data_IF_098914363443
#
_entry.id   IF_098914363443
#
_cell.length_a   1.000
_cell.length_b   1.000
_cell.length_c   1.000
_cell.angle_alpha   90.00
_cell.angle_beta   90.00
_cell.angle_gamma   90.00
#
_symmetry.space_group_name_H-M   'P 1'
#
loop_
_entity.id
_entity.type
_entity.pdbx_description
1 polymer ?
#
# COMPACT_ATOMS: atom_id res chain seq x y z
N UNK A 1 -63.47 7.13 -13.68
CA UNK A 1 -62.05 7.59 -13.20
C UNK A 1 -61.34 6.93 -12.27
N UNK A 2 -60.81 6.57 -12.53
CA UNK A 2 -59.38 6.71 -12.57
C UNK A 2 -58.74 7.50 -11.27
N UNK A 3 -58.33 6.74 -10.26
CA UNK A 3 -56.99 7.02 -10.41
C UNK A 3 -55.91 5.79 -9.71
N UNK A 4 -55.22 5.13 -11.15
CA UNK A 4 -53.87 4.04 -10.36
C UNK A 4 -52.63 4.34 -9.09
N UNK A 5 -52.94 3.03 -8.18
CA UNK A 5 -51.69 3.43 -7.45
C UNK A 5 -50.46 2.91 -7.67
N UNK A 6 -49.67 4.17 -7.27
CA UNK A 6 -48.54 4.17 -7.21
C UNK A 6 -47.75 2.87 -6.62
N UNK A 7 -46.24 2.63 -7.31
CA UNK A 7 -45.33 2.47 -6.80
C UNK A 7 -44.08 1.56 -7.48
N UNK A 8 -43.95 2.75 -8.55
CA UNK A 8 -42.95 1.89 -9.01
C UNK A 8 -41.33 1.89 -8.87
N UNK A 9 -41.26 0.81 -8.16
CA UNK A 9 -39.83 0.19 -8.20
C UNK A 9 -38.67 0.87 -9.05
N UNK A 10 -37.72 1.66 -9.00
CA UNK A 10 -36.95 2.07 -9.65
C UNK A 10 -35.38 1.84 -8.96
N UNK A 11 -35.25 1.22 -8.92
CA UNK A 11 -33.25 0.59 -9.25
C UNK A 11 -32.51 1.30 -8.37
N UNK A 12 -31.96 1.08 -7.66
CA UNK A 12 -30.69 1.37 -7.12
C UNK A 12 -29.74 0.52 -8.10
N UNK A 13 -29.19 1.49 -9.29
CA UNK A 13 -28.00 1.19 -10.02
C UNK A 13 -27.23 2.68 -9.77
N UNK A 14 -26.51 3.06 -8.42
CA UNK A 14 -25.38 2.98 -8.12
C UNK A 14 -24.32 2.44 -8.84
N UNK A 15 -24.14 2.87 -10.19
CA UNK A 15 -23.05 2.34 -10.66
C UNK A 15 -21.83 3.29 -10.23
N UNK A 16 -21.49 3.25 -8.91
CA UNK A 16 -20.01 3.74 -8.42
C UNK A 16 -19.33 3.04 -9.35
N UNK A 17 -18.78 3.96 -10.50
CA UNK A 17 -17.48 3.93 -11.47
C UNK A 17 -16.77 4.27 -9.95
N UNK A 18 -16.12 3.37 -9.15
CA UNK A 18 -14.94 3.75 -8.21
C UNK A 18 -13.81 3.94 -9.66
N UNK A 19 -13.29 4.62 -9.84
CA UNK A 19 -12.50 4.91 -10.89
C UNK A 19 -11.44 3.95 -10.76
N UNK A 20 -11.30 3.01 -10.79
CA UNK A 20 -10.27 1.69 -11.42
C UNK A 20 -8.66 2.73 -11.50
N UNK A 21 -8.22 2.58 -10.26
CA UNK A 21 -6.93 3.66 -10.82
C UNK A 21 -6.10 2.49 -11.51
N UNK A 22 -5.54 3.31 -12.67
CA UNK A 22 -4.97 2.80 -13.75
C UNK A 22 -3.65 2.48 -13.27
N UNK A 23 -2.93 2.77 -11.91
CA UNK A 23 -1.92 2.14 -11.16
C UNK A 23 -2.18 0.77 -10.05
N UNK A 24 -3.77 0.39 -9.71
CA UNK A 24 -3.80 -0.44 -9.00
C UNK A 24 -2.68 -1.53 -9.21
N UNK A 25 -2.20 -2.02 -8.41
CA UNK A 25 -1.38 -3.13 -7.73
C UNK A 25 -0.32 -2.90 -9.21
N UNK A 26 -0.05 -2.04 -9.75
CA UNK A 26 1.51 -1.76 -10.73
C UNK A 26 2.25 -0.85 -9.62
N UNK A 27 3.32 -2.07 -8.86
CA UNK A 27 4.46 -1.49 -8.12
C UNK A 27 5.76 -0.59 -8.57
N UNK A 28 6.55 0.41 -7.92
CA UNK A 28 7.67 0.70 -8.68
C UNK A 28 8.77 0.69 -7.47
N UNK A 29 9.70 -0.93 -7.31
CA UNK A 29 10.84 -1.24 -6.90
C UNK A 29 11.92 -1.36 -7.13
N UNK A 30 12.62 -0.17 -6.63
CA UNK A 30 14.36 -0.32 -7.07
C UNK A 30 14.23 0.76 -8.57
N UNK A 31 13.40 1.60 -8.72
CA UNK A 31 13.29 2.24 -9.61
C UNK A 31 12.82 1.22 -11.39
N UNK A 32 12.09 0.07 -10.83
CA UNK A 32 12.17 -0.96 -12.16
C UNK A 32 10.00 -0.93 -11.75
N UNK A 33 9.23 -0.55 -12.65
CA UNK A 33 8.23 -0.92 -12.83
C UNK A 33 7.70 -2.51 -12.56
N UNK A 34 7.38 -3.12 -11.69
CA UNK A 34 7.07 -4.12 -11.50
C UNK A 34 5.17 -4.62 -12.21
N UNK A 35 5.14 -6.11 -12.99
CA UNK A 35 4.12 -6.20 -13.49
C UNK A 35 2.78 -6.20 -12.95
N UNK A 36 1.74 -5.47 -13.07
CA UNK A 36 0.60 -5.15 -12.59
C UNK A 36 0.03 -6.67 -11.93
N UNK A 37 -0.41 -6.93 -10.70
CA UNK A 37 -1.21 -7.63 -10.66
C UNK A 37 -2.58 -7.89 -10.67
N UNK A 38 -2.55 -9.15 -10.85
CA UNK A 38 -4.07 -9.95 -11.32
C UNK A 38 -5.13 -9.23 -9.87
N UNK A 39 -6.24 -9.26 -10.75
CA UNK A 39 -7.40 -8.93 -9.57
C UNK A 39 -7.22 -10.51 -8.79
N UNK A 40 -7.42 -11.34 -9.13
CA UNK A 40 -7.43 -12.54 -7.81
C UNK A 40 -6.38 -12.18 -7.06
N UNK A 41 -5.30 -12.14 -7.53
CA UNK A 41 -3.82 -11.66 -6.59
C UNK A 41 -4.14 -10.58 -5.46
N UNK A 42 -4.84 -9.50 -5.92
CA UNK A 42 -5.29 -8.53 -5.24
C UNK A 42 -5.80 -8.61 -4.26
N UNK A 43 -7.19 -9.34 -4.86
CA UNK A 43 -8.33 -10.26 -3.69
C UNK A 43 -7.11 -10.89 -2.35
N UNK A 44 -6.40 -11.67 -3.09
CA UNK A 44 -5.91 -12.50 -2.14
C UNK A 44 -4.68 -11.95 -0.95
N UNK A 45 -3.79 -10.61 -1.51
CA UNK A 45 -3.43 -10.17 -0.60
C UNK A 45 -4.42 -9.35 0.24
N UNK A 46 -5.05 -8.68 -0.05
CA UNK A 46 -5.89 -7.67 1.03
C UNK A 46 -6.89 -8.66 1.56
N UNK A 47 -7.15 -9.78 1.33
CA UNK A 47 -7.75 -11.07 2.55
C UNK A 47 -6.52 -11.16 3.54
N UNK A 48 -5.46 -10.84 3.28
CA UNK A 48 -4.47 -11.35 4.50
C UNK A 48 -4.79 -9.93 5.48
N UNK A 49 -4.84 -9.33 5.17
CA UNK A 49 -5.20 -8.04 6.35
C UNK A 49 -5.88 -8.47 7.50
N UNK A 50 -5.83 -7.95 8.34
CA UNK A 50 -6.58 -7.88 9.28
C UNK A 50 -7.37 -6.71 9.33
N UNK A 51 -8.78 -6.57 9.28
CA UNK A 51 -9.80 -5.38 9.35
C UNK A 51 -9.18 -3.97 9.93
N UNK A 52 -8.02 -3.58 11.50
CA UNK A 52 -7.74 -2.99 11.85
C UNK A 52 -6.48 -1.92 10.75
N UNK A 53 -6.11 -2.72 10.08
CA UNK A 53 -4.70 -2.11 9.48
C UNK A 53 -5.00 -1.30 8.27
N UNK A 54 -6.51 -1.38 7.75
CA UNK A 54 -6.00 -0.19 6.91
C UNK A 54 -6.65 1.17 7.51
N UNK A 55 -7.66 1.29 8.51
CA UNK A 55 -7.93 2.65 9.01
C UNK A 55 -6.26 3.08 9.74
N UNK A 56 -5.65 2.08 10.25
CA UNK A 56 -4.29 2.71 10.45
C UNK A 56 -3.16 3.12 9.39
N UNK A 57 -3.04 2.71 8.20
CA UNK A 57 -2.81 2.92 7.10
C UNK A 57 -3.05 4.24 7.01
N UNK A 58 -4.45 4.84 6.85
CA UNK A 58 -5.08 5.84 6.21
C UNK A 58 -4.77 7.11 6.99
N UNK A 59 -3.75 6.66 8.69
CA UNK A 59 -3.32 8.01 9.05
C UNK A 59 -1.96 7.95 8.64
N UNK A 60 -1.42 7.50 7.66
CA UNK A 60 -0.13 8.04 6.90
C UNK A 60 0.02 9.30 6.21
N UNK A 61 1.04 10.01 6.23
CA UNK A 61 1.32 11.37 5.68
C UNK A 61 1.37 10.82 4.37
N UNK A 62 1.11 9.91 3.63
CA UNK A 62 1.34 9.07 2.24
C UNK A 62 0.09 9.74 1.58
N UNK A 63 -0.80 9.89 2.23
CA UNK A 63 -2.53 10.32 1.81
C UNK A 63 -3.24 8.78 1.65
N UNK A 64 -4.86 8.15 1.67
CA UNK A 64 -5.35 7.59 1.25
C UNK A 64 -4.88 6.79 -0.03
N UNK A 65 -4.83 6.85 -1.06
CA UNK A 65 -4.52 6.44 -2.28
C UNK A 65 -3.24 5.39 -2.43
N UNK A 66 -2.17 6.13 -1.69
CA UNK A 66 -1.22 5.79 -1.70
C UNK A 66 -0.80 4.63 -0.31
N UNK A 67 -1.99 4.68 0.65
CA UNK A 67 -1.73 3.72 1.77
C UNK A 67 -2.19 2.57 0.82
N UNK A 68 -3.20 2.27 0.58
CA UNK A 68 -3.61 1.05 -0.25
C UNK A 68 -2.33 0.34 -0.29
N UNK A 69 -2.25 1.09 -1.63
CA UNK A 69 -0.94 0.98 -2.56
C UNK A 69 0.08 0.48 -2.16
N UNK A 70 0.81 0.70 -0.52
CA UNK A 70 1.81 0.30 0.05
C UNK A 70 1.18 -1.14 0.77
N UNK A 71 -0.04 -1.10 1.67
CA UNK A 71 -0.52 -2.49 1.73
C UNK A 71 -0.34 -3.80 1.17
N UNK A 72 -0.85 -3.10 -0.08
CA UNK A 72 -0.71 -4.54 -1.37
C UNK A 72 0.57 -4.76 -1.47
N UNK A 73 1.81 -3.55 -2.08
CA UNK A 73 3.02 -4.00 -2.13
C UNK A 73 3.53 -4.83 -1.07
N UNK A 74 3.20 -4.18 0.78
CA UNK A 74 3.76 -4.90 1.61
C UNK A 74 3.52 -6.68 1.28
N UNK A 75 1.79 -6.78 1.50
CA UNK A 75 1.38 -8.18 1.35
C UNK A 75 2.00 -8.82 0.35
N UNK A 76 2.26 -8.41 -0.95
CA UNK A 76 2.71 -9.31 -2.11
C UNK A 76 4.42 -9.75 -1.85
N UNK A 77 5.05 -9.00 -0.99
CA UNK A 77 6.69 -9.17 -0.50
C UNK A 77 6.43 -10.07 0.02
N UNK A 78 5.50 -9.93 1.53
CA UNK A 78 5.09 -10.72 2.63
C UNK A 78 4.87 -12.04 2.28
N UNK A 79 3.89 -12.21 1.64
CA UNK A 79 2.94 -13.66 1.41
C UNK A 79 3.12 -13.98 -0.02
N UNK A 80 4.32 -14.00 -0.65
CA UNK A 80 4.66 -14.87 -2.15
C UNK A 80 4.00 -15.94 -2.64
N UNK A 81 3.33 -16.13 -3.77
CA UNK A 81 2.92 -16.95 -3.92
C UNK A 81 3.06 -18.69 -3.50
N UNK A 82 4.14 -19.03 -3.56
CA UNK A 82 5.18 -19.94 -2.89
C UNK A 82 4.82 -20.33 -1.78
N UNK A 83 4.88 -19.36 -0.79
CA UNK A 83 4.87 -19.66 0.57
C UNK A 83 3.80 -18.21 1.14
N UNK A 84 2.07 -18.71 0.90
CA UNK A 84 0.87 -17.62 1.22
C UNK A 84 1.09 -17.00 2.85
N UNK A 85 1.28 -16.21 2.81
CA UNK A 85 1.03 -15.67 4.70
C UNK A 85 -0.72 -15.49 4.63
N UNK A 86 -1.52 -16.38 5.41
CA UNK A 86 -2.75 -16.41 5.74
C UNK A 86 -3.09 -14.84 6.80
N UNK A 87 -2.61 -14.42 7.12
CA UNK A 87 -2.34 -13.09 8.40
C UNK A 87 -1.27 -12.36 8.43
N UNK A 88 -1.76 -10.56 7.88
CA UNK A 88 -1.13 -9.67 8.24
C UNK A 88 -1.41 -8.92 9.28
N UNK A 89 -1.01 -8.16 9.64
CA UNK A 89 -1.46 -6.89 10.73
C UNK A 89 -0.63 -5.96 10.57
N UNK A 90 -1.06 -4.57 9.78
CA UNK A 90 0.12 -3.62 10.03
C UNK A 90 -0.19 -2.88 11.60
N UNK A 91 0.41 -3.16 12.57
CA UNK A 91 0.39 -2.66 14.09
C UNK A 91 0.66 -1.93 14.31
N UNK A 92 1.70 -0.88 13.61
CA UNK A 92 1.94 0.69 13.80
C UNK A 92 2.93 1.55 12.97
N UNK A 93 2.46 2.92 12.56
CA UNK A 93 3.22 3.47 11.95
C UNK A 93 3.78 4.52 12.75
N UNK A 94 5.38 4.39 12.96
CA UNK A 94 6.14 5.66 13.40
C UNK A 94 6.79 6.82 12.37
N UNK A 95 6.75 8.02 12.64
CA UNK A 95 7.67 8.71 12.00
C UNK A 95 9.01 8.34 12.55
N UNK A 96 9.73 8.66 11.45
CA UNK A 96 11.45 8.57 11.49
C UNK A 96 12.18 9.59 11.24
N UNK A 97 13.24 10.09 11.35
CA UNK A 97 13.96 11.42 10.95
C UNK A 97 14.52 11.22 9.68
N UNK A 98 14.20 12.68 8.92
CA UNK A 98 14.28 12.39 7.01
C UNK A 98 15.68 12.21 6.53
N UNK A 99 16.42 12.04 7.85
CA UNK A 99 17.53 11.67 7.08
C UNK A 99 18.39 10.22 7.03
N UNK A 100 18.66 9.24 5.92
CA UNK A 100 18.73 7.85 6.10
C UNK A 100 19.86 7.65 4.96
N UNK A 101 20.62 6.78 5.51
CA UNK A 101 21.96 6.33 5.07
C UNK A 101 21.48 5.01 4.49
N UNK A 102 21.43 4.80 3.08
CA UNK A 102 21.00 3.94 2.18
C UNK A 102 21.76 3.58 1.07
N UNK A 103 22.51 2.60 0.77
CA UNK A 103 23.02 2.46 -0.38
C UNK A 103 21.85 2.73 -1.49
N UNK A 104 22.83 3.61 -2.69
CA UNK A 104 22.06 4.04 -3.78
C UNK A 104 22.74 2.75 -4.82
N UNK A 105 22.10 2.36 -5.68
CA UNK A 105 22.46 1.06 -6.85
C UNK A 105 23.91 1.17 -7.70
N UNK A 106 24.06 2.71 -7.30
CA UNK A 106 25.26 3.55 -7.76
C UNK A 106 26.81 3.63 -6.72
N UNK A 107 26.47 3.26 -5.64
CA UNK A 107 27.57 3.84 -4.68
C UNK A 107 26.69 4.23 -2.92
N UNK A 108 27.52 4.30 -2.41
CA UNK A 108 27.19 4.96 -0.71
C UNK A 108 26.72 6.50 -1.05
N UNK A 109 25.33 6.67 -1.99
CA UNK A 109 24.40 7.84 -1.20
C UNK A 109 23.52 7.78 0.14
N UNK A 110 23.08 8.88 -0.32
CA UNK A 110 22.39 9.28 1.24
C UNK A 110 20.86 9.44 0.41
N UNK A 111 19.94 9.03 1.24
CA UNK A 111 18.45 8.86 0.85
C UNK A 111 17.91 10.29 1.82
N UNK A 112 17.57 11.59 1.33
CA UNK A 112 16.92 12.38 2.23
C UNK A 112 15.41 12.97 1.55
N UNK A 113 14.59 12.06 3.05
CA UNK A 113 12.99 12.56 2.59
C UNK A 113 13.18 13.49 2.81
N UNK A 114 11.55 14.10 1.87
CA UNK A 114 12.07 15.63 1.71
C UNK A 114 10.89 16.21 2.77
N UNK A 115 10.46 15.39 2.62
CA UNK A 115 8.85 15.70 3.69
C UNK A 115 8.23 14.49 4.74
N UNK A 116 8.72 13.30 4.60
CA UNK A 116 7.86 11.95 5.22
C UNK A 116 8.65 11.30 5.38
N UNK A 117 9.14 10.57 6.32
CA UNK A 117 9.65 9.51 6.36
C UNK A 117 8.61 8.70 7.26
N UNK A 118 8.13 7.33 7.29
CA UNK A 118 7.87 6.44 8.68
C UNK A 118 8.63 5.17 8.43
N UNK A 119 8.49 4.71 9.71
CA UNK A 119 8.79 3.24 9.75
C UNK A 119 6.85 2.62 9.89
N UNK A 120 6.51 1.40 9.18
CA UNK A 120 5.73 0.45 9.28
C UNK A 120 5.81 -0.61 9.83
N UNK A 121 5.56 -0.98 11.25
CA UNK A 121 5.51 -2.23 12.04
C UNK A 121 4.35 -2.96 11.44
N UNK A 122 4.71 -4.27 10.86
CA UNK A 122 4.30 -4.87 10.64
C UNK A 122 4.11 -6.70 10.88
N UNK A 123 3.03 -7.29 11.49
CA UNK A 123 3.17 -8.91 11.80
C UNK A 123 2.62 -9.49 10.45
N UNK A 124 4.09 -10.15 9.87
CA UNK A 124 3.22 -11.10 8.54
C UNK A 124 3.76 -12.29 9.22
N UNK A 125 2.60 -13.23 9.29
CA UNK A 125 2.47 -15.21 10.23
C UNK A 125 3.37 -14.70 11.17
N UNK A 126 3.26 -14.39 12.06
CA UNK A 126 3.80 -14.46 13.59
C UNK A 126 4.91 -13.74 13.67
N UNK A 127 5.81 -13.09 12.36
CA UNK A 127 7.03 -12.67 12.48
C UNK A 127 6.91 -11.21 12.16
N UNK A 128 7.21 -9.92 13.11
CA UNK A 128 7.94 -8.89 13.45
C UNK A 128 8.49 -8.25 11.87
N UNK A 129 7.84 -7.40 11.07
CA UNK A 129 8.61 -6.94 10.25
C UNK A 129 8.73 -5.25 9.94
N UNK A 130 9.60 -4.46 9.72
CA UNK A 130 9.69 -3.20 9.97
C UNK A 130 9.74 -3.00 7.97
N UNK A 131 9.00 -1.92 7.49
CA UNK A 131 8.91 -1.21 6.06
C UNK A 131 9.32 -0.20 6.53
N UNK A 132 10.32 0.51 5.85
CA UNK A 132 10.64 2.11 5.26
C UNK A 132 9.52 2.74 3.98
N UNK A 133 8.91 3.83 4.59
CA UNK A 133 8.56 4.63 3.49
C UNK A 133 8.64 5.87 3.51
N UNK A 134 8.71 6.68 2.75
CA UNK A 134 9.59 7.50 2.67
C UNK A 134 9.34 8.71 1.06
N UNK A 135 9.50 10.12 0.88
CA UNK A 135 9.39 10.71 0.03
C UNK A 135 10.82 10.80 -0.89
N UNK A 136 10.67 10.25 -1.72
CA UNK A 136 12.29 10.40 -2.52
C UNK A 136 12.16 11.39 -3.67
N UNK A 137 12.45 13.00 -2.90
CA UNK A 137 12.40 13.75 -3.95
C UNK A 137 13.69 13.67 -4.94
N UNK A 138 14.47 12.76 -4.79
CA UNK A 138 15.25 12.65 -6.14
C UNK A 138 15.45 12.28 -7.13
N UNK A 139 14.02 11.29 -7.18
CA UNK A 139 13.16 10.81 -7.53
C UNK A 139 12.26 11.21 -8.42
N UNK A 140 11.80 12.52 -9.11
CA UNK A 140 10.44 13.25 -9.65
C UNK A 140 9.67 11.79 -10.26
N UNK A 141 10.41 10.98 -10.71
CA UNK A 141 9.23 10.16 -11.38
C UNK A 141 9.19 9.04 -10.53
N UNK A 142 9.10 8.73 -9.45
CA UNK A 142 8.55 8.38 -8.45
C UNK A 142 8.91 8.46 -7.01
N UNK A 143 8.23 9.75 -6.53
CA UNK A 143 7.89 10.09 -5.51
C UNK A 143 8.14 9.33 -4.21
N UNK A 144 7.57 8.50 -4.49
CA UNK A 144 7.48 7.16 -2.80
C UNK A 144 8.51 6.09 -2.97
N UNK A 145 9.20 5.79 -1.81
CA UNK A 145 10.18 5.05 -1.80
C UNK A 145 9.44 3.83 -0.30
N UNK A 146 9.37 2.58 -1.06
CA UNK A 146 8.88 1.56 0.02
C UNK A 146 9.76 0.49 0.03
N UNK A 147 10.51 0.07 1.33
CA UNK A 147 11.31 -1.30 1.20
C UNK A 147 11.58 -2.02 2.68
N UNK A 148 12.09 -2.95 2.43
CA UNK A 148 11.96 -3.58 3.63
C UNK A 148 13.25 -2.84 4.79
N UNK A 149 13.00 -2.66 5.92
CA UNK A 149 13.71 -2.45 6.93
C UNK A 149 14.60 -3.55 7.15
N UNK A 150 15.84 -4.32 7.21
CA UNK A 150 17.03 -4.69 7.83
C UNK A 150 17.75 -4.24 9.02
N UNK A 151 17.42 -3.42 10.05
CA UNK A 151 18.07 -2.89 11.12
C UNK A 151 19.05 -4.15 11.44
N UNK A 152 20.52 -4.06 11.15
CA UNK A 152 21.62 -5.28 11.55
C UNK A 152 21.83 -4.42 12.67
#
# INVERSE_FOLDING_TARGET
MKYTLAFLAASFLLSSCVGVNPNEGVFVVNNQVKPRLSEERLAEVRRAWTPSSQPKSEASKVGRDYAWWILDLIAHNESPPERPCAKLELLEIRPKELTLLIPRGDGYGFVRAQSYHEAWIVNACGTMREWRVLDDSANPHNPLRVFPWNAS
#
